data_IF_943578875578
#
_entry.id   IF_943578875578
#
_cell.length_a   1.000
_cell.length_b   1.000
_cell.length_c   1.000
_cell.angle_alpha   90.00
_cell.angle_beta   90.00
_cell.angle_gamma   90.00
#
_symmetry.space_group_name_H-M   'P 1'
#
loop_
_entity.id
_entity.type
_entity.pdbx_description
1 polymer ?
#
# COMPACT_ATOMS: atom_id res chain seq x y z
N UNK A 1 10.20 -24.53 0.30
CA UNK A 1 8.94 -25.06 0.66
C UNK A 1 7.77 -24.52 0.32
N UNK A 2 7.54 -24.27 -1.07
CA UNK A 2 6.48 -23.45 -1.92
C UNK A 2 5.04 -23.62 -1.08
N UNK A 3 4.36 -22.55 -0.46
CA UNK A 3 3.64 -22.28 -0.56
C UNK A 3 2.03 -22.02 -1.07
N UNK A 4 2.06 -23.26 -2.08
CA UNK A 4 0.90 -23.73 -3.22
C UNK A 4 -0.14 -23.30 -2.08
N UNK A 5 -1.01 -22.66 -2.19
CA UNK A 5 -2.74 -22.55 -1.95
C UNK A 5 -3.23 -23.53 -3.03
N UNK A 6 -4.29 -24.30 -2.30
CA UNK A 6 -5.54 -25.13 -2.67
C UNK A 6 -6.36 -24.28 -3.17
N UNK A 7 -6.97 -24.62 -5.03
CA UNK A 7 -7.46 -24.01 -5.56
C UNK A 7 -9.26 -24.40 -5.39
N UNK A 8 -9.39 -23.61 -4.31
CA UNK A 8 -10.92 -24.27 -3.87
C UNK A 8 -11.71 -23.57 -4.80
N UNK A 9 -11.34 -21.96 -5.03
CA UNK A 9 -12.35 -21.17 -5.86
C UNK A 9 -11.43 -20.21 -6.77
N UNK A 10 -12.36 -19.63 -7.60
CA UNK A 10 -11.86 -18.45 -9.04
C UNK A 10 -10.70 -17.66 -8.43
N UNK A 11 -11.09 -17.04 -6.85
CA UNK A 11 -10.47 -16.10 -6.42
C UNK A 11 -8.83 -16.96 -5.88
N UNK A 12 -7.61 -16.11 -6.20
CA UNK A 12 -6.33 -16.09 -5.40
C UNK A 12 -6.43 -16.15 -4.30
N UNK A 13 -7.40 -15.23 -3.69
CA UNK A 13 -7.38 -15.11 -2.04
C UNK A 13 -9.20 -15.19 -2.07
N UNK A 14 -9.79 -16.34 -1.39
CA UNK A 14 -11.12 -16.51 -0.97
C UNK A 14 -11.29 -16.64 0.43
N UNK A 15 -11.43 -15.55 0.34
CA UNK A 15 -11.48 -14.32 1.75
C UNK A 15 -12.64 -13.05 1.64
N UNK A 16 -13.35 -13.11 2.65
CA UNK A 16 -14.01 -12.19 2.72
C UNK A 16 -13.06 -10.83 3.16
N UNK A 17 -13.09 -9.64 2.65
CA UNK A 17 -12.42 -8.82 2.41
C UNK A 17 -12.66 -7.89 3.91
N UNK A 18 -13.71 -7.60 4.55
CA UNK A 18 -14.15 -7.20 6.01
C UNK A 18 -13.94 -7.81 6.96
N UNK A 19 -13.67 -9.43 6.91
CA UNK A 19 -13.02 -10.25 7.65
C UNK A 19 -11.20 -9.86 7.57
N UNK A 20 -10.68 -9.81 6.30
CA UNK A 20 -9.19 -9.76 6.54
C UNK A 20 -8.79 -7.89 7.53
N UNK A 21 -9.39 -7.19 6.52
CA UNK A 21 -9.24 -6.22 7.60
C UNK A 21 -9.50 -5.87 9.54
N UNK A 22 -10.77 -6.71 9.92
CA UNK A 22 -10.84 -7.01 11.11
C UNK A 22 -10.09 -8.11 11.82
N UNK A 23 -9.21 -9.09 11.11
CA UNK A 23 -8.52 -9.79 11.02
C UNK A 23 -6.85 -9.19 11.80
N UNK A 24 -6.70 -8.00 10.75
CA UNK A 24 -5.28 -7.14 10.51
C UNK A 24 -5.68 -6.62 12.57
N UNK A 25 -6.63 -5.61 11.96
CA UNK A 25 -6.76 -4.74 12.90
C UNK A 25 -6.68 -5.64 14.50
N UNK A 26 -7.13 -6.74 14.66
CA UNK A 26 -7.33 -7.63 15.95
C UNK A 26 -5.57 -7.76 16.17
N UNK A 27 -4.71 -8.51 15.01
CA UNK A 27 -3.35 -8.58 15.33
C UNK A 27 -2.25 -7.61 15.67
N UNK A 28 -2.92 -6.53 14.90
CA UNK A 28 -2.16 -5.10 15.49
C UNK A 28 -2.36 -4.53 16.70
N UNK A 29 -3.92 -4.73 17.16
CA UNK A 29 -3.75 -4.59 18.99
C UNK A 29 -3.22 -5.09 19.74
N UNK A 30 -2.99 -6.78 19.18
CA UNK A 30 -2.39 -7.50 20.28
C UNK A 30 -0.99 -7.65 20.44
N UNK A 31 -0.25 -6.74 19.18
CA UNK A 31 1.25 -6.23 19.02
C UNK A 31 1.72 -5.04 20.25
N UNK A 32 0.40 -4.64 20.55
CA UNK A 32 0.62 -3.49 21.18
C UNK A 32 0.86 -2.01 20.32
N UNK A 33 0.46 -2.85 18.86
CA UNK A 33 1.07 -1.42 17.83
C UNK A 33 -0.16 0.03 17.88
N UNK A 34 0.26 1.02 18.22
CA UNK A 34 -0.80 2.47 18.03
C UNK A 34 -0.58 2.67 16.44
N UNK A 35 -1.67 3.59 16.19
CA UNK A 35 -2.03 4.22 14.87
C UNK A 35 -2.01 3.34 13.36
N UNK A 36 -1.75 2.31 13.72
CA UNK A 36 -1.36 1.46 12.34
C UNK A 36 -2.73 0.63 12.13
N UNK A 37 -3.32 1.13 10.72
CA UNK A 37 -4.36 0.52 10.26
C UNK A 37 -3.76 -0.02 8.95
N UNK A 38 -5.01 -0.67 8.19
CA UNK A 38 -4.68 -1.48 6.82
C UNK A 38 -4.21 -0.39 5.86
N UNK A 39 -5.21 0.69 5.70
CA UNK A 39 -4.82 1.40 4.41
C UNK A 39 -3.34 2.19 4.89
N UNK A 40 -2.97 1.84 5.65
CA UNK A 40 -1.47 2.53 5.68
C UNK A 40 -0.47 1.60 5.22
N UNK A 41 -0.53 0.45 4.85
CA UNK A 41 0.29 -0.30 3.98
C UNK A 41 0.20 0.26 2.33
N UNK A 42 -0.56 0.94 1.98
CA UNK A 42 -0.99 1.31 0.63
C UNK A 42 -0.44 2.34 0.71
N UNK A 43 -0.22 3.63 1.87
CA UNK A 43 0.45 4.55 1.96
C UNK A 43 1.69 4.22 2.11
N UNK A 44 2.35 3.35 2.65
CA UNK A 44 4.08 2.91 3.15
C UNK A 44 4.21 2.54 1.38
N UNK A 45 3.55 2.15 0.71
CA UNK A 45 4.00 1.24 -0.48
C UNK A 45 4.43 2.77 -1.77
N UNK A 46 3.18 3.15 -1.50
CA UNK A 46 3.14 4.24 -2.12
C UNK A 46 4.63 5.37 -1.85
N UNK A 47 4.82 5.44 -0.70
CA UNK A 47 6.40 5.99 -0.05
C UNK A 47 6.94 5.70 -0.47
N UNK A 48 7.58 4.04 -0.24
CA UNK A 48 8.33 3.70 -1.12
C UNK A 48 8.80 3.61 -2.68
N UNK A 49 7.58 3.80 -3.24
CA UNK A 49 7.85 4.01 -4.76
C UNK A 49 8.79 5.34 -5.08
N UNK A 50 7.99 6.51 -4.40
CA UNK A 50 8.36 8.06 -4.26
C UNK A 50 10.49 7.65 -4.10
N UNK A 51 10.02 7.17 -2.71
CA UNK A 51 11.77 7.29 -1.95
C UNK A 51 12.92 6.63 -3.27
N UNK A 52 12.17 5.74 -4.20
CA UNK A 52 12.92 4.97 -5.26
C UNK A 52 13.24 5.69 -6.28
N UNK A 53 12.36 6.87 -6.81
CA UNK A 53 12.90 7.89 -7.76
C UNK A 53 11.39 7.74 -8.74
N UNK A 54 10.67 7.30 -8.51
CA UNK A 54 9.76 6.93 -9.94
C UNK A 54 8.19 7.97 -9.51
N UNK A 55 8.21 8.23 -11.13
CA UNK A 55 7.25 9.26 -11.11
C UNK A 55 5.99 9.70 -10.83
N UNK A 56 5.49 10.32 -10.57
CA UNK A 56 3.81 10.43 -10.14
C UNK A 56 2.93 9.17 -11.07
N UNK A 57 3.29 9.18 -12.14
CA UNK A 57 2.59 8.81 -13.17
C UNK A 57 2.59 7.13 -12.98
N UNK A 58 4.13 6.58 -13.06
CA UNK A 58 4.02 5.43 -12.43
C UNK A 58 3.99 5.10 -11.08
N UNK A 59 3.91 5.48 -9.93
CA UNK A 59 3.24 5.10 -8.64
C UNK A 59 1.72 5.23 -8.59
N UNK A 60 0.54 6.04 -8.96
CA UNK A 60 -0.52 5.66 -9.19
C UNK A 60 -0.95 4.63 -10.08
N UNK A 61 0.04 3.87 -10.93
CA UNK A 61 -0.47 2.98 -11.96
C UNK A 61 -0.34 1.79 -11.26
N UNK A 62 0.86 1.37 -10.44
CA UNK A 62 0.79 0.69 -9.63
C UNK A 62 0.64 1.05 -7.99
N UNK A 63 -0.49 1.86 -7.80
CA UNK A 63 -1.33 1.83 -6.22
C UNK A 63 -2.56 1.69 -6.99
N UNK A 64 -3.38 1.96 -8.31
CA UNK A 64 -4.24 2.07 -8.54
C UNK A 64 -4.92 3.26 -8.20
N UNK A 65 -4.49 4.68 -8.37
CA UNK A 65 -5.49 5.55 -8.09
C UNK A 65 -5.57 6.20 -9.67
N UNK A 66 -6.92 6.46 -9.61
CA UNK A 66 -7.80 7.17 -10.79
C UNK A 66 -7.01 8.54 -10.90
N UNK A 67 -6.97 9.26 -9.72
CA UNK A 67 -7.07 10.54 -9.81
C UNK A 67 -5.44 10.67 -8.42
N UNK A 68 -4.46 11.72 -9.54
CA UNK A 68 -2.94 11.68 -9.02
C UNK A 68 -3.27 13.02 -7.85
N UNK A 69 -4.10 13.61 -7.23
CA UNK A 69 -4.32 14.34 -6.20
C UNK A 69 -4.00 13.80 -5.07
N UNK A 70 -4.35 12.55 -5.01
CA UNK A 70 -3.68 11.76 -3.76
C UNK A 70 -2.56 11.43 -3.58
N UNK A 71 -1.93 11.75 -4.84
CA UNK A 71 -0.07 11.58 -4.28
C UNK A 71 0.62 12.68 -4.09
N UNK A 72 0.06 13.87 -4.64
CA UNK A 72 0.58 15.02 -4.64
C UNK A 72 1.16 15.22 -3.13
N UNK A 73 0.95 14.69 -2.28
CA UNK A 73 0.94 14.66 -0.24
C UNK A 73 2.76 13.61 -0.53
N UNK A 74 3.09 12.82 -1.65
CA UNK A 74 4.40 12.34 -1.53
C UNK A 74 5.29 13.15 -2.58
N UNK A 75 4.90 13.91 -3.27
CA UNK A 75 6.03 14.43 -4.06
C UNK A 75 6.35 15.71 -2.86
N UNK A 76 7.29 15.78 -2.02
CA UNK A 76 7.85 16.72 -1.38
C UNK A 76 9.31 16.78 -2.42
N UNK A 77 8.25 17.84 -3.25
CA UNK A 77 9.86 18.04 -4.56
C UNK A 77 11.07 18.64 -3.87
N UNK A 78 11.63 18.11 -3.39
CA UNK A 78 13.22 18.51 -2.89
C UNK A 78 13.76 20.00 -4.01
N UNK A 79 14.04 20.98 -3.08
CA UNK A 79 14.63 21.65 -3.98
C UNK A 79 15.88 21.58 -5.21
N UNK A 80 16.36 20.38 -4.39
CA UNK A 80 17.46 20.24 -4.84
C UNK A 80 17.67 19.31 -6.10
N UNK A 81 15.96 18.75 -6.76
CA UNK A 81 15.78 18.15 -8.44
C UNK A 81 15.21 19.04 -8.79
N UNK A 82 15.25 20.38 -8.65
CA UNK A 82 14.84 21.55 -9.35
C UNK A 82 15.93 22.63 -10.38
N UNK A 83 17.19 22.03 -10.21
CA UNK A 83 18.09 22.54 -11.13
C UNK A 83 18.93 21.47 -11.30
N UNK A 84 18.50 21.48 -12.93
CA UNK A 84 19.49 20.45 -13.58
C UNK A 84 19.82 21.30 -14.78
#
# INVERSE_FOLDING_TARGET
MELKQSQVSDLIFPYNSKSVGAAFTRVVRSLGIHDLRFHDLRHEAASRLFEQGYDIQEVALVTGHKDWNMLRRYTQIKPESLHR
#
